data_IF_590930344171
#
_entry.id   IF_590930344171
#
_cell.length_a   1.000
_cell.length_b   1.000
_cell.length_c   1.000
_cell.angle_alpha   90.00
_cell.angle_beta   90.00
_cell.angle_gamma   90.00
#
_symmetry.space_group_name_H-M   'P 1'
#
loop_
_entity.id
_entity.type
_entity.pdbx_description
1 polymer ?
#
# COMPACT_ATOMS: atom_id res chain seq x y z
N UNK A 1 10.57 -5.16 -38.32
CA UNK A 1 10.34 -5.97 -37.25
C UNK A 1 10.53 -5.40 -35.88
N UNK A 2 9.07 -4.90 -35.20
CA UNK A 2 9.33 -3.80 -33.69
C UNK A 2 8.10 -4.18 -32.75
N UNK A 3 7.66 -5.28 -32.74
CA UNK A 3 5.81 -5.51 -32.59
C UNK A 3 6.07 -6.22 -30.68
N UNK A 4 7.31 -6.93 -31.33
CA UNK A 4 7.65 -8.44 -29.83
C UNK A 4 7.79 -7.01 -28.52
N UNK A 5 8.94 -6.17 -28.85
CA UNK A 5 8.78 -5.15 -27.19
C UNK A 5 7.75 -4.98 -26.59
N UNK A 6 6.79 -4.30 -27.48
CA UNK A 6 5.27 -3.40 -26.64
C UNK A 6 4.56 -4.86 -26.35
N UNK A 7 4.57 -5.94 -26.63
CA UNK A 7 3.82 -7.16 -25.89
C UNK A 7 4.61 -7.40 -24.76
N UNK A 8 5.47 -7.96 -24.60
CA UNK A 8 6.60 -7.99 -23.64
C UNK A 8 6.12 -7.14 -22.46
N UNK A 9 6.43 -5.87 -22.43
CA UNK A 9 6.42 -4.60 -21.56
C UNK A 9 4.75 -4.52 -21.46
N UNK A 10 3.86 -5.01 -22.02
CA UNK A 10 2.36 -5.03 -21.42
C UNK A 10 2.29 -6.49 -20.82
N UNK A 11 2.87 -7.43 -20.87
CA UNK A 11 2.71 -8.46 -19.97
C UNK A 11 3.52 -8.47 -18.90
N UNK A 12 4.42 -7.45 -19.12
CA UNK A 12 4.83 -7.41 -17.46
C UNK A 12 3.73 -6.37 -16.50
N UNK A 13 3.40 -5.69 -17.11
CA UNK A 13 2.24 -4.56 -16.55
C UNK A 13 1.20 -5.67 -15.71
N UNK A 14 0.65 -6.61 -16.80
CA UNK A 14 -0.50 -7.21 -16.20
C UNK A 14 0.21 -8.29 -15.23
N UNK A 15 1.07 -8.83 -15.14
CA UNK A 15 2.00 -9.79 -14.11
C UNK A 15 2.12 -8.63 -12.79
N UNK A 16 2.47 -7.53 -13.08
CA UNK A 16 2.50 -6.43 -12.19
C UNK A 16 1.26 -6.64 -11.27
N UNK A 17 0.36 -6.08 -11.96
CA UNK A 17 -1.19 -5.85 -11.40
C UNK A 17 -1.53 -7.18 -11.08
N UNK A 18 -1.50 -8.33 -11.78
CA UNK A 18 -1.94 -9.64 -10.68
C UNK A 18 -0.70 -9.76 -9.27
N UNK A 19 0.72 -9.25 -9.45
CA UNK A 19 0.72 -9.56 -8.29
C UNK A 19 0.64 -8.97 -7.53
N UNK A 20 0.18 -7.10 -7.52
CA UNK A 20 -0.14 -6.39 -6.18
C UNK A 20 -1.56 -6.59 -5.94
N UNK A 21 -2.60 -7.20 -6.88
CA UNK A 21 -3.85 -7.47 -6.26
C UNK A 21 -3.74 -8.13 -5.55
N UNK A 22 -2.91 -9.87 -5.98
CA UNK A 22 -2.66 -10.70 -4.84
C UNK A 22 -1.79 -10.32 -3.68
N UNK A 23 -0.86 -9.36 -3.53
CA UNK A 23 -0.50 -8.84 -2.37
C UNK A 23 -1.31 -8.26 -1.82
N UNK A 24 -2.70 -7.32 -1.88
CA UNK A 24 -3.52 -6.87 -1.49
C UNK A 24 -4.36 -7.72 -0.65
N UNK A 25 -4.16 -8.78 -1.28
CA UNK A 25 -5.48 -10.01 -1.27
C UNK A 25 -4.96 -10.34 0.60
N UNK A 26 -3.73 -10.96 0.40
CA UNK A 26 -2.89 -11.26 1.19
C UNK A 26 -2.84 -10.42 2.58
N UNK A 27 -2.44 -9.32 2.08
CA UNK A 27 -2.63 -8.45 3.19
C UNK A 27 -4.27 -8.55 3.88
N UNK A 28 -5.44 -8.34 3.71
CA UNK A 28 -6.69 -7.83 3.91
C UNK A 28 -6.92 -9.64 4.27
N UNK A 29 -6.57 -10.72 3.64
CA UNK A 29 -6.99 -12.10 4.40
C UNK A 29 -6.07 -12.47 5.49
N UNK A 30 -5.25 -11.50 6.41
CA UNK A 30 -4.84 -11.83 7.35
C UNK A 30 -6.15 -11.61 8.67
N UNK A 31 -6.54 -10.39 8.62
CA UNK A 31 -7.45 -9.63 9.42
C UNK A 31 -8.52 -10.55 10.16
N UNK A 32 -8.93 -12.33 9.16
CA UNK A 32 -10.14 -13.08 9.98
C UNK A 32 -9.48 -13.99 11.03
N UNK A 33 -7.97 -14.08 10.52
CA UNK A 33 -7.13 -14.48 11.44
C UNK A 33 -7.09 -14.17 12.85
N UNK A 34 -6.76 -12.64 12.56
CA UNK A 34 -6.48 -11.91 14.20
C UNK A 34 -7.67 -11.63 14.88
N UNK A 35 -8.70 -11.50 14.32
CA UNK A 35 -10.16 -11.19 14.81
C UNK A 35 -10.31 -12.48 15.49
N UNK A 36 -10.43 -13.94 14.80
CA UNK A 36 -10.54 -15.21 15.63
C UNK A 36 -9.59 -15.63 16.46
N UNK A 37 -8.17 -14.97 16.78
CA UNK A 37 -7.33 -15.09 17.77
C UNK A 37 -7.91 -14.63 18.43
N UNK A 38 -8.54 -13.20 18.38
CA UNK A 38 -9.03 -11.96 19.76
C UNK A 38 -10.40 -12.83 20.05
N UNK A 39 -10.86 -13.52 19.66
CA UNK A 39 -12.67 -14.18 19.97
C UNK A 39 -11.74 -15.59 20.85
N UNK A 40 -10.63 -16.07 20.95
CA UNK A 40 -9.77 -17.40 21.04
C UNK A 40 -9.51 -17.03 22.43
N UNK A 41 -8.66 -15.87 22.88
CA UNK A 41 -8.13 -14.94 24.12
C UNK A 41 -9.36 -14.64 24.65
N UNK A 42 -10.59 -14.58 24.72
CA UNK A 42 -11.68 -14.04 25.49
C UNK A 42 -12.44 -14.96 25.87
N UNK A 43 -12.20 -16.33 24.87
CA UNK A 43 -12.51 -18.04 25.85
C UNK A 43 -11.18 -18.23 26.63
N UNK A 44 -10.73 -17.30 26.78
CA UNK A 44 -9.26 -17.99 28.28
C UNK A 44 -9.84 -17.59 29.76
N UNK A 45 -10.06 -18.96 30.73
CA UNK A 45 -10.24 -18.23 31.90
C UNK A 45 -9.40 -17.44 32.96
N UNK A 46 -8.06 -17.63 32.31
CA UNK A 46 -7.06 -17.34 33.27
C UNK A 46 -6.88 -15.35 32.28
N UNK A 47 -7.03 -15.02 33.28
CA UNK A 47 -7.11 -13.09 32.85
C UNK A 47 -5.87 -12.82 32.98
N UNK A 48 -4.83 -13.38 33.51
CA UNK A 48 -3.48 -12.77 33.55
C UNK A 48 -2.40 -13.35 31.94
N UNK A 49 -3.04 -14.58 31.52
CA UNK A 49 -2.66 -15.23 30.45
C UNK A 49 -3.25 -14.11 29.31
N UNK A 50 -4.52 -14.53 29.23
CA UNK A 50 -4.83 -13.93 28.13
C UNK A 50 -4.73 -12.45 28.25
N UNK A 51 -4.33 -11.33 29.20
CA UNK A 51 -4.05 -10.35 28.91
C UNK A 51 -2.34 -10.09 27.89
N UNK A 52 -1.27 -11.02 28.27
CA UNK A 52 -0.03 -10.96 27.84
C UNK A 52 -0.52 -11.80 26.21
N UNK A 53 -1.19 -12.72 26.18
CA UNK A 53 -1.53 -12.79 25.00
C UNK A 53 -2.00 -11.71 24.23
N UNK A 54 -2.78 -11.26 24.58
CA UNK A 54 -3.77 -10.31 23.97
C UNK A 54 -2.37 -9.08 23.57
N UNK A 55 -1.80 -8.54 24.02
CA UNK A 55 -0.30 -7.68 24.21
C UNK A 55 0.71 -8.36 23.24
N UNK A 56 0.81 -9.25 23.18
CA UNK A 56 1.17 -9.99 22.39
C UNK A 56 1.08 -9.86 20.83
N UNK A 57 -0.66 -10.37 20.62
CA UNK A 57 -1.24 -10.08 19.53
C UNK A 57 -0.92 -8.33 18.50
N UNK A 58 -1.60 -7.58 19.53
CA UNK A 58 -1.24 -5.75 19.27
C UNK A 58 0.24 -6.04 18.82
N UNK A 59 0.99 -6.00 19.41
CA UNK A 59 2.43 -6.14 19.32
C UNK A 59 3.09 -6.48 17.55
N UNK A 60 2.36 -7.95 17.13
CA UNK A 60 2.39 -8.72 16.08
C UNK A 60 1.78 -7.73 15.11
N UNK A 61 0.27 -7.39 15.51
CA UNK A 61 -0.56 -6.51 14.60
C UNK A 61 0.14 -4.88 13.94
N UNK A 62 0.39 -4.15 14.44
CA UNK A 62 1.21 -3.45 14.89
C UNK A 62 2.42 -3.65 13.69
N UNK A 63 3.25 -4.80 14.20
CA UNK A 63 4.20 -4.87 13.07
C UNK A 63 3.89 -5.28 11.80
N UNK A 64 2.41 -5.90 12.13
CA UNK A 64 2.13 -6.22 10.53
C UNK A 64 2.08 -4.58 9.05
N UNK A 65 0.93 -4.06 10.28
CA UNK A 65 0.50 -2.79 9.55
C UNK A 65 1.36 -1.90 9.17
N UNK A 66 2.56 -1.80 10.29
CA UNK A 66 3.51 -1.17 9.89
C UNK A 66 4.69 -1.30 9.04
N UNK A 67 4.76 -2.62 8.63
CA UNK A 67 6.12 -2.83 7.85
C UNK A 67 5.89 -2.45 6.30
N UNK A 68 6.61 -1.89 5.85
CA UNK A 68 6.60 -1.78 4.14
C UNK A 68 6.86 -3.21 3.47
N UNK A 69 7.57 -4.16 4.70
CA UNK A 69 7.60 -5.36 4.07
C UNK A 69 6.65 -6.12 3.47
N UNK A 70 5.25 -5.59 4.51
CA UNK A 70 4.19 -6.55 4.19
C UNK A 70 2.94 -5.52 3.33
N UNK A 71 3.27 -4.75 3.11
CA UNK A 71 2.47 -3.80 2.16
C UNK A 71 2.62 -3.73 1.14
N UNK A 72 4.16 -3.80 1.06
CA UNK A 72 4.70 -3.48 -0.57
C UNK A 72 5.17 -4.97 -1.07
N UNK A 73 4.99 -5.86 -1.84
CA UNK A 73 5.74 -6.93 -2.79
C UNK A 73 6.87 -6.54 -2.99
N UNK A 74 8.06 -7.36 -2.96
CA UNK A 74 9.01 -7.05 -3.60
C UNK A 74 9.45 -7.47 -5.27
N UNK A 75 8.35 -7.85 -5.56
CA UNK A 75 8.21 -7.95 -6.93
C UNK A 75 7.41 -7.01 -7.86
N UNK A 76 6.88 -5.99 -7.44
CA UNK A 76 6.52 -4.32 -7.33
C UNK A 76 7.68 -3.35 -8.20
N UNK A 77 8.40 -3.77 -9.14
CA UNK A 77 9.43 -2.65 -9.17
C UNK A 77 8.44 -1.09 -9.56
N UNK A 78 7.72 -0.82 -9.87
CA UNK A 78 7.17 0.32 -9.74
C UNK A 78 5.16 0.32 -9.80
N UNK A 79 5.47 1.87 -8.95
CA UNK A 79 3.90 1.96 -8.80
C UNK A 79 3.18 3.15 -9.90
N UNK A 80 2.38 3.27 -10.28
CA UNK A 80 1.61 4.39 -11.30
C UNK A 80 0.50 4.59 -10.33
N UNK A 81 0.27 6.05 -10.03
CA UNK A 81 -0.55 6.74 -9.51
C UNK A 81 -1.30 7.91 -10.18
N UNK A 82 -2.53 7.44 -10.58
CA UNK A 82 -3.13 8.71 -11.12
C UNK A 82 -4.10 9.52 -10.54
N UNK A 83 -3.83 10.89 -10.35
CA UNK A 83 -4.40 12.05 -9.34
C UNK A 83 -5.44 12.58 -9.83
N UNK A 84 -6.52 12.76 -9.33
CA UNK A 84 -7.32 13.07 -10.42
C UNK A 84 -8.48 14.42 -9.95
N UNK A 85 -8.60 15.54 -10.03
CA UNK A 85 -9.66 16.66 -9.52
C UNK A 85 -9.71 17.47 -10.28
N UNK A 86 -10.84 18.41 -9.84
CA UNK A 86 -10.84 20.24 -11.17
C UNK A 86 -9.43 20.59 -10.64
N UNK A 87 -9.86 21.85 -11.53
CA UNK A 87 -8.56 23.22 -11.56
C UNK A 87 -8.56 23.64 -10.54
N UNK A 88 -9.49 23.73 -8.91
CA UNK A 88 -9.39 24.14 -7.87
C UNK A 88 -9.03 23.04 -6.56
N UNK A 89 -9.22 22.00 -6.90
CA UNK A 89 -8.53 20.41 -6.23
C UNK A 89 -7.51 20.53 -5.29
N UNK A 90 -6.61 21.22 -6.00
CA UNK A 90 -4.73 21.25 -4.91
C UNK A 90 -3.92 20.26 -5.15
N UNK A 91 -4.77 19.28 -5.91
CA UNK A 91 -3.71 18.33 -6.69
C UNK A 91 -2.60 18.66 -6.73
N UNK A 92 -1.84 19.79 -7.95
CA UNK A 92 -0.74 20.46 -8.25
C UNK A 92 -0.25 20.47 -6.84
N UNK A 93 -0.69 21.07 -5.65
CA UNK A 93 -0.12 21.41 -4.54
C UNK A 93 0.55 20.34 -3.55
N UNK A 94 -0.57 19.25 -4.24
CA UNK A 94 -0.46 18.03 -3.29
C UNK A 94 1.04 16.81 -3.79
N UNK A 95 0.63 17.05 -5.08
CA UNK A 95 2.02 16.00 -6.36
C UNK A 95 3.34 17.30 -5.92
N UNK A 96 3.51 18.18 -5.92
CA UNK A 96 4.11 19.33 -5.69
C UNK A 96 5.25 18.80 -3.96
N UNK A 97 4.13 18.81 -3.10
CA UNK A 97 4.66 18.65 -1.56
C UNK A 97 4.92 17.33 -1.67
N UNK A 98 4.23 16.10 -2.10
CA UNK A 98 4.85 14.95 -1.88
C UNK A 98 5.95 14.69 -3.12
N UNK A 99 6.88 15.63 -3.93
CA UNK A 99 7.86 15.16 -4.45
C UNK A 99 8.89 16.31 -3.69
N UNK A 100 8.81 17.47 -3.43
CA UNK A 100 9.50 18.37 -2.73
C UNK A 100 9.87 18.52 -1.64
N UNK A 101 8.39 18.05 -0.68
CA UNK A 101 8.71 18.57 0.44
C UNK A 101 7.66 20.00 1.04
N UNK A 102 7.82 21.02 -0.17
CA UNK A 102 7.16 22.46 -0.06
C UNK A 102 5.78 22.59 -0.89
N UNK A 103 5.04 24.03 -0.12
CA UNK A 103 3.84 23.82 -0.86
C UNK A 103 3.88 24.97 -2.02
N UNK A 104 3.12 24.38 -2.97
CA UNK A 104 3.10 25.59 -4.52
C UNK A 104 1.48 25.84 -4.55
N UNK A 105 0.99 27.04 -4.41
CA UNK A 105 -0.32 27.74 -4.70
C UNK A 105 -0.60 27.09 -6.13
N UNK A 106 0.16 27.55 -7.06
CA UNK A 106 -0.18 27.16 -8.66
C UNK A 106 -0.36 25.93 -9.15
N UNK A 107 -1.79 25.87 -9.99
CA UNK A 107 -2.58 24.81 -9.99
C UNK A 107 -1.61 24.61 -11.99
N UNK A 108 -0.85 23.55 -11.89
CA UNK A 108 -1.10 23.00 -13.70
C UNK A 108 -1.95 23.17 -14.31
N UNK A 109 -2.67 23.62 -15.32
CA UNK A 109 -3.75 23.51 -15.80
C UNK A 109 -3.62 22.17 -16.48
N UNK A 110 -2.51 22.10 -17.25
CA UNK A 110 -2.49 20.93 -18.12
C UNK A 110 -2.15 19.73 -17.22
N UNK A 111 -1.73 19.64 -15.82
CA UNK A 111 -1.38 18.17 -15.22
C UNK A 111 0.24 17.77 -15.90
N UNK A 112 0.95 17.16 -14.76
CA UNK A 112 2.29 16.65 -15.24
C UNK A 112 2.63 15.44 -14.62
N UNK A 113 3.32 14.75 -15.61
CA UNK A 113 4.21 13.75 -15.14
C UNK A 113 5.06 13.60 -14.24
N UNK A 114 4.78 12.96 -13.12
CA UNK A 114 6.41 12.85 -12.37
C UNK A 114 6.95 11.08 -11.84
N UNK A 115 7.91 11.16 -11.44
CA UNK A 115 8.76 9.88 -10.61
C UNK A 115 9.32 10.07 -9.74
N UNK A 116 9.13 9.57 -8.59
CA UNK A 116 9.71 9.88 -7.27
C UNK A 116 10.28 8.57 -7.28
N UNK A 117 11.36 8.16 -6.54
CA UNK A 117 11.86 7.08 -5.73
C UNK A 117 11.88 6.95 -4.49
N UNK A 118 11.95 6.08 -4.13
CA UNK A 118 11.50 6.16 -2.72
C UNK A 118 13.01 4.97 -2.03
N UNK A 119 13.45 5.94 -1.26
CA UNK A 119 14.63 5.29 -0.44
C UNK A 119 14.02 4.22 1.09
#
# INVERSE_FOLDING_TARGET
>A
MNNNTSRSHLQSLFNNSLAIRQEIQRFESVHPSIYAIYHLIDLLDDSQVASQIRDHVVCIEDSFVNSQEWTISRSVPDIRLGIVGSLSSGKSALVHRYLTGSYMQEESPEGGRFKKEIQ
#
